data_IF_989602649856
#
_entry.id   IF_989602649856
#
_cell.length_a   1.000
_cell.length_b   1.000
_cell.length_c   1.000
_cell.angle_alpha   90.00
_cell.angle_beta   90.00
_cell.angle_gamma   90.00
#
_symmetry.space_group_name_H-M   'P 1'
#
loop_
_entity.id
_entity.type
_entity.pdbx_description
1 polymer ?
#
# COMPACT_ATOMS: atom_id res chain seq x y z
N UNK A 1 9.94 -16.90 -1.89
CA UNK A 1 8.66 -17.39 -2.23
C UNK A 1 8.10 -17.81 -1.25
N UNK A 2 8.13 -18.75 -0.39
CA UNK A 2 7.37 -19.05 0.89
C UNK A 2 7.27 -18.37 2.15
N UNK A 3 7.37 -17.02 1.91
CA UNK A 3 7.23 -16.33 3.27
C UNK A 3 5.78 -15.84 2.41
N UNK A 4 5.86 -15.33 1.02
CA UNK A 4 4.59 -14.93 0.39
C UNK A 4 3.33 -15.72 0.61
N UNK A 5 3.66 -17.29 0.22
CA UNK A 5 2.83 -18.53 0.72
C UNK A 5 2.11 -18.22 2.01
N UNK A 6 2.74 -17.96 3.00
CA UNK A 6 2.16 -17.76 4.40
C UNK A 6 1.34 -16.78 4.41
N UNK A 7 1.75 -15.56 3.60
CA UNK A 7 1.36 -13.67 3.90
C UNK A 7 -0.24 -14.31 3.41
N UNK A 8 -0.10 -14.98 1.94
CA UNK A 8 -1.80 -14.76 0.90
C UNK A 8 -2.64 -15.64 1.75
N UNK A 9 -2.06 -16.28 2.88
CA UNK A 9 -3.50 -17.09 3.76
C UNK A 9 -4.01 -16.15 4.38
N UNK A 10 -3.10 -15.06 5.21
CA UNK A 10 -3.39 -14.01 5.71
C UNK A 10 -4.16 -12.88 4.88
N UNK A 11 -3.76 -12.79 3.97
CA UNK A 11 -4.32 -11.72 3.12
C UNK A 11 -5.35 -11.80 2.42
N UNK A 12 -5.60 -13.05 2.16
CA UNK A 12 -6.75 -13.50 0.94
C UNK A 12 -5.54 -13.52 -0.18
N UNK A 13 -6.36 -14.39 -1.34
CA UNK A 13 -5.49 -15.06 -2.40
C UNK A 13 -5.93 -13.58 -3.25
N UNK A 14 -6.45 -12.92 -3.15
CA UNK A 14 -6.62 -11.77 -4.09
C UNK A 14 -5.95 -10.32 -4.35
N UNK A 15 -5.17 -10.56 -3.07
CA UNK A 15 -4.12 -9.19 -3.02
C UNK A 15 -3.09 -9.16 -3.97
N UNK A 16 -2.91 -8.45 -4.82
CA UNK A 16 -2.14 -8.19 -5.79
C UNK A 16 -0.42 -8.10 -5.19
N UNK A 17 0.13 -9.15 -4.92
CA UNK A 17 1.21 -9.00 -4.32
C UNK A 17 2.58 -7.23 -4.93
N UNK A 18 1.87 -7.57 -6.01
CA UNK A 18 2.70 -6.16 -6.71
C UNK A 18 2.32 -4.85 -5.66
N UNK A 19 1.10 -4.52 -6.03
CA UNK A 19 0.83 -3.22 -4.63
C UNK A 19 1.03 -3.47 -3.53
N UNK A 20 0.89 -4.80 -2.94
CA UNK A 20 1.57 -4.42 -1.21
C UNK A 20 2.90 -4.12 -1.27
N UNK A 21 3.59 -4.39 -1.90
CA UNK A 21 5.23 -4.14 -2.32
C UNK A 21 5.63 -2.74 -2.77
N UNK A 22 4.74 -2.54 -3.51
CA UNK A 22 5.11 -0.77 -3.56
C UNK A 22 4.58 -0.64 -2.89
N UNK A 23 3.70 -0.68 -1.95
CA UNK A 23 3.11 0.27 -0.80
C UNK A 23 4.41 0.11 0.22
N UNK A 24 4.97 -1.16 0.57
CA UNK A 24 6.13 -1.10 1.50
C UNK A 24 7.29 0.01 1.09
N UNK A 25 7.55 -0.32 -0.25
CA UNK A 25 8.53 0.63 -1.15
C UNK A 25 8.51 1.88 -0.53
N UNK A 26 7.05 2.22 -1.10
CA UNK A 26 6.53 3.85 -0.45
C UNK A 26 7.13 4.27 0.64
N UNK A 27 6.71 3.22 2.09
CA UNK A 27 6.81 3.78 3.14
C UNK A 27 8.52 3.68 3.53
N UNK A 28 9.35 2.76 2.91
CA UNK A 28 11.11 2.57 2.70
C UNK A 28 10.76 4.26 2.80
N UNK A 29 10.92 4.58 1.24
CA UNK A 29 11.09 6.24 0.65
C UNK A 29 11.06 7.04 1.69
N UNK A 30 9.69 7.09 2.39
CA UNK A 30 9.14 7.85 3.33
C UNK A 30 10.30 8.03 4.63
N UNK A 31 10.92 6.88 4.97
CA UNK A 31 11.70 6.93 5.72
C UNK A 31 12.75 7.45 6.43
N UNK A 32 13.71 6.94 4.32
CA UNK A 32 14.25 7.58 3.92
C UNK A 32 14.46 9.17 4.20
N UNK A 33 13.70 9.51 3.21
CA UNK A 33 13.31 11.30 3.31
C UNK A 33 13.27 11.46 5.12
N UNK A 34 12.36 11.42 5.80
CA UNK A 34 12.79 11.79 7.11
C UNK A 34 14.35 11.81 7.87
N UNK A 35 14.83 10.39 7.21
CA UNK A 35 15.81 10.64 8.36
C UNK A 35 17.22 11.59 7.51
N UNK A 36 16.83 11.60 6.23
CA UNK A 36 17.58 12.55 5.65
C UNK A 36 17.45 14.34 5.95
N UNK A 37 15.95 14.27 6.97
CA UNK A 37 15.40 15.82 7.16
C UNK A 37 15.10 16.15 5.89
N UNK A 38 14.57 15.60 5.02
CA UNK A 38 13.96 16.29 3.05
C UNK A 38 12.20 16.43 3.91
N UNK A 39 11.80 17.37 4.46
CA UNK A 39 10.32 17.14 5.25
C UNK A 39 9.24 17.05 3.99
N UNK A 40 9.53 18.30 2.71
CA UNK A 40 8.39 17.91 1.85
C UNK A 40 8.58 16.56 1.04
N UNK A 41 9.23 16.39 0.25
CA UNK A 41 9.41 14.99 0.15
C UNK A 41 8.88 13.94 1.12
N UNK A 42 9.30 13.96 2.70
CA UNK A 42 8.33 12.87 3.29
C UNK A 42 7.37 12.98 3.45
N UNK A 43 6.85 14.37 3.20
CA UNK A 43 5.28 15.16 3.37
C UNK A 43 4.77 14.16 2.17
N UNK A 44 5.26 14.25 0.76
CA UNK A 44 4.56 14.04 -0.45
C UNK A 44 4.33 12.47 -0.52
N UNK A 45 5.79 11.80 -0.50
CA UNK A 45 5.55 10.18 -0.42
C UNK A 45 4.38 10.08 0.73
N UNK A 46 4.35 10.69 1.87
CA UNK A 46 3.54 9.96 3.46
C UNK A 46 2.25 9.96 2.31
N UNK A 47 1.52 11.32 1.32
CA UNK A 47 0.20 11.54 1.18
C UNK A 47 0.22 10.52 -0.09
N UNK A 48 1.09 10.21 -1.05
CA UNK A 48 1.12 9.52 -2.19
C UNK A 48 0.90 8.34 -1.44
N UNK A 49 1.59 7.34 -0.71
CA UNK A 49 1.36 6.20 0.24
C UNK A 49 0.09 5.97 1.10
N UNK A 50 -0.82 7.42 1.20
CA UNK A 50 -1.51 6.97 1.61
C UNK A 50 -2.86 6.63 1.00
N UNK A 51 -2.90 8.01 -0.32
CA UNK A 51 -3.65 7.75 -1.24
C UNK A 51 -3.93 6.08 -1.63
N UNK A 52 -2.54 5.52 -2.12
CA UNK A 52 -2.63 4.47 -2.62
C UNK A 52 -3.15 3.40 -1.74
N UNK A 53 -2.71 3.48 -0.77
CA UNK A 53 -3.20 1.89 0.46
C UNK A 53 -4.75 2.25 0.29
N UNK A 54 -5.61 3.61 0.24
CA UNK A 54 -6.79 4.13 0.32
C UNK A 54 -7.47 3.15 -0.96
N UNK A 55 -6.95 3.69 -2.03
CA UNK A 55 -7.09 2.52 -3.63
C UNK A 55 -7.33 1.11 -3.37
N UNK A 56 -6.29 0.87 -2.60
CA UNK A 56 -6.21 -0.48 -2.31
C UNK A 56 -6.97 -1.40 -1.23
N UNK A 57 -7.34 -0.57 -0.43
CA UNK A 57 -8.99 -0.79 0.30
C UNK A 57 -9.88 -0.67 -0.23
N UNK A 58 -10.39 -0.20 -0.66
CA UNK A 58 -11.52 0.64 -1.75
C UNK A 58 -11.83 -0.25 -2.90
N UNK A 59 -10.57 -0.79 -3.71
CA UNK A 59 -10.82 -2.27 -4.48
C UNK A 59 -11.47 -3.41 -3.94
N UNK A 60 -10.69 -3.29 -2.99
CA UNK A 60 -11.03 -4.84 -2.01
C UNK A 60 -12.27 -4.65 -1.22
N UNK A 61 -13.27 -3.71 -1.44
CA UNK A 61 -14.40 -3.82 -0.98
C UNK A 61 -15.39 -4.25 -2.47
N UNK A 62 -15.90 -4.79 -2.55
CA UNK A 62 -17.29 -4.96 -2.93
C UNK A 62 -18.13 -3.75 -3.44
N UNK A 63 -17.76 -3.78 -4.79
CA UNK A 63 -18.23 -1.84 -5.15
C UNK A 63 -19.97 -1.57 -4.43
N UNK A 64 -19.90 -1.27 -3.39
CA UNK A 64 -21.37 -0.21 -3.00
C UNK A 64 -21.21 0.51 -4.57
N UNK A 65 -21.85 0.22 -5.60
CA UNK A 65 -22.01 1.07 -6.66
C UNK A 65 -22.96 -0.46 -7.64
N UNK A 66 -24.07 0.75 -7.41
CA UNK A 66 -25.01 0.19 -8.25
C UNK A 66 -25.91 -1.19 -8.60
N UNK A 67 -26.25 -1.78 -6.91
CA UNK A 67 -27.39 -2.44 -6.81
C UNK A 67 -29.03 -1.64 -6.96
N UNK A 68 -29.18 -1.61 -7.79
CA UNK A 68 -30.73 -0.84 -7.60
C UNK A 68 -31.03 -0.36 -6.64
#
# INVERSE_FOLDING_TARGET
QKAWDKASQVWGPFKDHDEIDALFEMIVRTQHFTAERQKEEALTEAGVARSFAHHMYQSDLPGVGNIF
#
